data_IF_842254352632
#
_entry.id   IF_842254352632
#
_cell.length_a   1.000
_cell.length_b   1.000
_cell.length_c   1.000
_cell.angle_alpha   90.00
_cell.angle_beta   90.00
_cell.angle_gamma   90.00
#
_symmetry.space_group_name_H-M   'P 1'
#
loop_
_entity.id
_entity.type
_entity.pdbx_description
1 polymer ?
#
# COMPACT_ATOMS: atom_id res chain seq x y z
N UNK A 1 -21.95 31.61 61.45
CA UNK A 1 -22.98 30.94 60.13
C UNK A 1 -22.11 31.21 58.61
N UNK A 2 -21.39 30.45 57.88
CA UNK A 2 -21.05 30.37 57.08
C UNK A 2 -21.68 28.62 56.20
N UNK A 3 -22.51 29.16 54.81
CA UNK A 3 -22.71 27.92 54.04
C UNK A 3 -21.98 27.26 53.37
N UNK A 4 -21.67 25.71 53.90
CA UNK A 4 -20.80 24.77 53.23
C UNK A 4 -20.93 24.95 51.24
N UNK A 5 -19.76 24.73 50.69
CA UNK A 5 -19.82 24.77 49.60
C UNK A 5 -20.10 23.42 48.54
N UNK A 6 -20.78 22.64 48.39
CA UNK A 6 -20.94 21.45 47.63
C UNK A 6 -20.34 21.60 45.92
N UNK A 7 -18.85 20.91 46.09
CA UNK A 7 -18.79 20.69 44.81
C UNK A 7 -19.22 19.69 43.78
N UNK A 8 -19.79 19.91 42.27
CA UNK A 8 -19.98 18.67 41.91
C UNK A 8 -19.15 17.20 41.16
N UNK A 9 -19.42 16.38 41.31
CA UNK A 9 -18.67 15.14 40.82
C UNK A 9 -18.49 15.16 39.10
N UNK A 10 -16.80 14.79 39.47
CA UNK A 10 -16.68 14.62 37.98
C UNK A 10 -16.69 13.84 36.94
N UNK A 11 -16.39 14.13 35.97
CA UNK A 11 -17.36 13.03 34.36
C UNK A 11 -16.23 11.89 34.52
N UNK A 12 -16.50 10.74 34.69
CA UNK A 12 -15.69 9.79 34.65
C UNK A 12 -15.12 9.42 32.87
N UNK A 13 -13.92 9.68 33.08
CA UNK A 13 -13.58 9.85 30.89
C UNK A 13 -13.71 7.73 30.65
N UNK A 14 -15.09 7.95 29.71
CA UNK A 14 -15.13 6.83 29.12
C UNK A 14 -13.63 6.08 28.49
N UNK A 15 -13.09 5.17 28.67
CA UNK A 15 -11.83 4.74 28.19
C UNK A 15 -11.95 4.06 26.76
N UNK A 16 -11.41 3.91 25.87
CA UNK A 16 -11.90 4.15 24.46
C UNK A 16 -11.72 2.26 24.42
N UNK A 17 -12.94 1.93 23.79
CA UNK A 17 -13.15 0.40 23.86
C UNK A 17 -12.33 -0.08 22.64
N UNK A 18 -11.58 -0.70 22.90
CA UNK A 18 -10.65 -1.63 21.57
C UNK A 18 -11.20 -2.06 20.30
N UNK A 19 -10.75 -1.86 19.47
CA UNK A 19 -11.76 -2.79 17.83
C UNK A 19 -11.96 -4.26 18.42
N UNK A 20 -13.57 -4.57 18.61
CA UNK A 20 -13.67 -5.53 18.48
C UNK A 20 -13.07 -6.86 17.56
N UNK A 21 -12.19 -7.58 18.18
CA UNK A 21 -11.75 -9.08 17.39
C UNK A 21 -12.47 -9.37 16.21
N UNK A 22 -11.70 -9.61 15.16
CA UNK A 22 -13.17 -9.79 13.52
C UNK A 22 -13.62 -11.49 14.03
N UNK A 23 -14.84 -11.18 14.09
CA UNK A 23 -15.48 -12.75 14.76
C UNK A 23 -16.20 -12.92 13.24
N UNK A 24 -14.92 -13.59 12.74
CA UNK A 24 -15.03 -14.54 10.78
C UNK A 24 -14.36 -15.34 11.17
N UNK A 25 -14.60 -16.86 10.14
CA UNK A 25 -13.94 -17.72 10.17
C UNK A 25 -12.85 -17.31 9.08
N UNK A 26 -11.44 -17.41 9.41
CA UNK A 26 -10.02 -16.98 8.21
C UNK A 26 -10.65 -17.38 6.81
N UNK A 27 -10.45 -16.43 6.16
CA UNK A 27 -10.37 -16.54 4.73
C UNK A 27 -9.52 -17.06 4.07
N UNK A 28 -9.68 -18.44 3.61
CA UNK A 28 -9.05 -19.46 3.02
C UNK A 28 -8.02 -20.23 4.15
N UNK A 29 -7.96 -20.08 5.07
CA UNK A 29 -8.13 -20.88 6.17
C UNK A 29 -6.58 -20.47 7.51
N UNK A 30 -6.09 -20.23 8.60
CA UNK A 30 -5.22 -19.87 9.26
C UNK A 30 -4.25 -20.11 9.15
N UNK A 31 -2.60 -19.01 8.68
CA UNK A 31 -1.20 -19.41 8.18
C UNK A 31 -1.36 -19.78 6.89
N UNK A 32 -2.34 -19.30 6.31
CA UNK A 32 -1.89 -19.46 4.84
C UNK A 32 -1.54 -18.41 3.98
N UNK A 33 -1.59 -17.36 4.25
CA UNK A 33 -1.48 -16.42 3.19
C UNK A 33 0.17 -15.50 3.34
N UNK A 34 0.34 -15.43 1.63
CA UNK A 34 1.65 -14.52 2.04
C UNK A 34 1.10 -13.30 1.54
N UNK A 35 1.41 -12.11 2.53
CA UNK A 35 1.19 -10.78 2.19
C UNK A 35 2.40 -10.28 1.83
N UNK A 36 2.62 -9.39 0.92
CA UNK A 36 3.71 -8.61 0.39
C UNK A 36 2.86 -7.39 0.70
N UNK A 37 3.80 -6.29 0.28
CA UNK A 37 3.97 -4.87 0.44
C UNK A 37 3.76 -4.03 -0.75
N UNK A 38 3.50 -2.86 -1.09
CA UNK A 38 3.96 -2.30 -2.88
C UNK A 38 3.80 -0.78 -1.97
N UNK A 39 4.53 0.13 -2.40
CA UNK A 39 4.36 1.51 -2.31
C UNK A 39 4.34 2.73 -3.67
N UNK A 40 4.34 3.80 -3.23
CA UNK A 40 4.53 4.81 -4.42
C UNK A 40 6.09 5.40 -4.29
N UNK A 41 6.70 5.05 -5.15
CA UNK A 41 8.67 5.62 -5.27
C UNK A 41 8.35 7.01 -5.32
N UNK A 42 9.47 8.14 -4.78
CA UNK A 42 9.61 9.57 -4.89
C UNK A 42 10.63 9.76 -5.30
N UNK A 43 10.86 10.30 -6.89
CA UNK A 43 11.73 10.56 -7.42
C UNK A 43 13.37 11.51 -6.62
N UNK A 44 13.10 11.75 -5.75
CA UNK A 44 13.95 12.52 -4.89
C UNK A 44 14.69 11.66 -4.22
N UNK A 45 14.40 10.50 -4.07
CA UNK A 45 14.85 9.60 -3.23
C UNK A 45 15.93 8.60 -4.23
N UNK A 46 15.81 8.49 -5.34
CA UNK A 46 16.35 8.20 -6.41
C UNK A 46 17.45 8.77 -7.41
N UNK A 47 18.71 7.95 -7.07
CA UNK A 47 19.98 7.89 -8.16
C UNK A 47 19.85 7.71 -9.50
N UNK A 48 21.14 7.46 -10.32
CA UNK A 48 21.32 6.98 -11.38
C UNK A 48 21.13 8.24 -12.89
N UNK A 49 21.74 8.29 -13.78
CA UNK A 49 21.61 8.56 -14.93
C UNK A 49 20.11 8.89 -15.54
N UNK A 50 19.80 10.15 -15.65
CA UNK A 50 18.64 10.49 -16.70
C UNK A 50 18.17 9.89 -17.52
N UNK A 51 17.05 8.81 -17.61
CA UNK A 51 16.84 8.31 -18.63
C UNK A 51 15.22 8.97 -19.38
N UNK A 52 15.15 8.99 -20.46
CA UNK A 52 13.83 9.72 -21.03
C UNK A 52 12.75 8.70 -21.33
N UNK A 53 11.50 8.94 -20.75
CA UNK A 53 10.77 8.13 -20.61
C UNK A 53 9.42 8.63 -21.15
N UNK A 54 8.94 7.35 -22.32
CA UNK A 54 7.67 7.84 -23.21
C UNK A 54 6.67 7.41 -22.88
N UNK A 55 5.39 8.24 -23.15
CA UNK A 55 4.50 6.76 -22.94
C UNK A 55 3.21 8.18 -22.67
N UNK A 56 2.20 7.92 -22.25
CA UNK A 56 1.27 9.06 -22.12
C UNK A 56 0.73 10.34 -21.51
N UNK A 57 0.30 11.21 -21.75
CA UNK A 57 0.39 12.55 -21.18
C UNK A 57 -0.76 12.83 -19.80
N UNK A 58 -1.89 11.65 -20.42
CA UNK A 58 -2.94 11.41 -19.46
C UNK A 58 -3.42 10.12 -19.63
N UNK A 59 -4.42 9.79 -19.04
CA UNK A 59 -4.43 8.97 -18.41
C UNK A 59 -5.39 8.38 -19.55
N UNK A 60 -5.99 7.19 -20.47
CA UNK A 60 -6.40 6.24 -21.40
C UNK A 60 -6.37 6.52 -22.58
N UNK A 61 -5.21 5.90 -22.08
CA UNK A 61 -4.29 5.86 -23.74
C UNK A 61 -3.40 4.65 -23.82
N UNK A 62 -2.87 4.03 -24.16
CA UNK A 62 -2.01 2.45 -24.61
C UNK A 62 -0.36 2.86 -25.37
N UNK A 63 0.28 2.32 -24.73
CA UNK A 63 1.59 2.71 -25.08
C UNK A 63 1.98 3.66 -26.19
N UNK A 64 1.72 4.84 -25.55
CA UNK A 64 2.01 5.85 -26.36
C UNK A 64 3.57 6.54 -26.08
N UNK A 65 3.94 7.25 -27.30
CA UNK A 65 5.51 7.48 -27.28
C UNK A 65 5.83 9.07 -27.21
N UNK A 66 4.84 9.56 -26.44
CA UNK A 66 5.07 11.33 -26.18
C UNK A 66 6.32 11.78 -25.16
N UNK A 67 7.01 12.19 -25.12
CA UNK A 67 7.69 12.58 -23.77
C UNK A 67 7.01 12.73 -22.67
N UNK A 68 7.57 12.09 -21.44
CA UNK A 68 6.91 12.07 -20.37
C UNK A 68 7.85 13.03 -19.69
N UNK A 69 9.22 13.46 -20.10
CA UNK A 69 10.24 13.67 -19.16
C UNK A 69 11.45 12.53 -19.38
N UNK A 70 12.42 12.99 -18.44
CA UNK A 70 13.69 12.78 -18.35
C UNK A 70 14.00 12.49 -16.63
N UNK A 71 13.87 10.97 -16.07
CA UNK A 71 14.03 11.09 -14.73
C UNK A 71 15.52 10.13 -14.51
N UNK A 72 15.60 9.84 -12.85
CA UNK A 72 16.96 9.18 -12.63
C UNK A 72 16.38 7.68 -12.91
N UNK A 73 17.14 6.53 -13.32
CA UNK A 73 17.00 5.30 -13.28
C UNK A 73 16.26 4.32 -12.57
N UNK A 74 17.20 4.84 -11.13
CA UNK A 74 16.24 3.86 -9.94
C UNK A 74 15.29 4.33 -9.85
N UNK A 75 14.17 5.57 -10.48
CA UNK A 75 13.26 5.69 -9.96
C UNK A 75 12.35 5.41 -10.93
N UNK A 76 12.69 5.48 -12.45
CA UNK A 76 11.98 4.61 -13.28
C UNK A 76 11.82 3.42 -13.14
N UNK A 77 13.15 2.63 -12.68
CA UNK A 77 13.01 1.10 -12.50
C UNK A 77 11.81 0.76 -10.74
N UNK A 78 12.04 1.51 -10.43
CA UNK A 78 11.28 1.24 -8.67
C UNK A 78 9.76 1.95 -9.14
N UNK A 79 8.93 2.57 -10.49
CA UNK A 79 7.72 2.77 -10.75
C UNK A 79 7.68 1.71 -11.72
N UNK A 80 8.47 1.36 -12.53
CA UNK A 80 8.25 -0.21 -13.22
C UNK A 80 7.68 -1.45 -12.59
N UNK A 81 8.51 -1.53 -10.99
CA UNK A 81 8.20 -2.32 -10.41
C UNK A 81 6.71 -2.41 -9.30
N UNK A 82 6.56 -1.38 -8.83
CA UNK A 82 5.90 -0.49 -8.10
C UNK A 82 4.63 -0.17 -8.65
N UNK A 83 4.35 0.21 -9.82
CA UNK A 83 3.42 0.97 -10.63
C UNK A 83 3.05 2.11 -10.48
N UNK A 84 3.58 2.70 -9.75
CA UNK A 84 3.82 4.60 -9.43
C UNK A 84 4.77 4.93 -9.15
N UNK A 85 5.11 6.38 -9.43
CA UNK A 85 6.21 7.21 -8.74
C UNK A 85 5.76 8.89 -8.82
N UNK A 86 6.10 9.52 -7.95
CA UNK A 86 5.58 10.72 -7.62
C UNK A 86 7.07 11.99 -8.00
N UNK A 87 6.73 12.78 -8.97
CA UNK A 87 7.65 13.27 -9.56
C UNK A 87 7.88 14.92 -8.65
N UNK A 88 9.16 14.79 -8.55
CA UNK A 88 9.71 16.02 -7.27
C UNK A 88 10.30 17.07 -8.06
N UNK A 89 10.28 16.62 -9.52
CA UNK A 89 11.60 17.58 -10.59
C UNK A 89 10.87 18.27 -11.45
N UNK A 90 11.07 18.83 -12.20
CA UNK A 90 10.81 19.57 -13.73
C UNK A 90 9.28 19.60 -14.20
N UNK A 91 8.86 20.14 -14.97
CA UNK A 91 7.86 20.51 -15.38
C UNK A 91 7.00 19.59 -14.80
N UNK A 92 6.53 18.39 -14.49
CA UNK A 92 5.98 17.36 -13.99
C UNK A 92 5.44 17.22 -12.09
N UNK A 93 6.71 18.04 -11.56
CA UNK A 93 6.55 18.08 -10.04
C UNK A 93 5.61 18.10 -9.48
N UNK A 94 5.16 17.25 -8.69
CA UNK A 94 3.64 17.13 -7.88
C UNK A 94 2.84 15.97 -8.69
N UNK A 95 2.66 15.60 -9.78
CA UNK A 95 2.28 14.12 -10.67
C UNK A 95 2.99 13.20 -10.44
N UNK A 96 2.10 12.54 -10.61
CA UNK A 96 2.57 10.88 -10.89
C UNK A 96 3.30 10.37 -11.68
N UNK A 97 4.34 10.11 -12.18
CA UNK A 97 4.44 8.65 -13.16
C UNK A 97 3.81 7.34 -13.14
N UNK A 98 2.90 6.68 -13.29
CA UNK A 98 2.61 5.89 -13.54
C UNK A 98 3.03 4.61 -14.63
N UNK A 99 3.05 2.95 -14.06
CA UNK A 99 3.04 2.31 -14.73
C UNK A 99 2.31 1.24 -15.16
N UNK A 100 2.46 0.34 -15.98
CA UNK A 100 1.51 -1.43 -16.19
C UNK A 100 2.01 -1.74 -17.17
N UNK A 101 2.09 -2.61 -17.26
CA UNK A 101 2.79 -4.00 -18.10
C UNK A 101 1.51 -3.83 -19.58
N UNK A 102 0.13 -3.69 -19.20
CA UNK A 102 -0.46 -3.44 -20.70
C UNK A 102 -0.70 -1.99 -21.46
N UNK A 103 -0.04 -1.09 -20.43
CA UNK A 103 -0.46 0.16 -20.67
C UNK A 103 1.29 1.31 -20.92
N UNK A 104 1.64 0.93 -20.85
CA UNK A 104 3.36 1.43 -20.40
C UNK A 104 3.45 2.67 -19.61
N UNK A 105 4.00 3.42 -20.08
CA UNK A 105 4.25 4.80 -18.60
C UNK A 105 3.13 5.57 -19.09
N UNK A 106 2.48 6.50 -18.13
CA UNK A 106 1.53 7.79 -18.27
C UNK A 106 1.95 8.82 -16.98
N UNK A 107 1.32 10.44 -17.46
CA UNK A 107 1.31 10.82 -16.09
C UNK A 107 -0.26 11.12 -15.61
N UNK A 108 -0.28 11.28 -14.64
CA UNK A 108 -1.68 11.55 -13.93
C UNK A 108 -1.23 12.56 -12.10
N UNK A 109 -2.36 12.88 -11.90
CA UNK A 109 -2.51 14.06 -10.42
C UNK A 109 -2.69 12.58 -9.39
N UNK A 110 -2.31 11.86 -9.87
CA UNK A 110 -3.05 10.52 -8.29
C UNK A 110 -1.78 8.91 -8.97
N UNK A 111 -1.77 8.31 -7.45
CA UNK A 111 -1.66 7.05 -8.10
C UNK A 111 -3.01 6.17 -8.97
N UNK A 112 -3.23 5.16 -9.30
CA UNK A 112 -4.38 4.41 -9.78
C UNK A 112 -4.18 2.95 -9.40
N UNK A 113 -5.53 2.77 -9.04
CA UNK A 113 -5.77 0.96 -9.10
C UNK A 113 -6.17 0.79 -10.44
N UNK A 114 -6.83 -0.64 -10.83
CA UNK A 114 -6.65 -1.10 -12.01
C UNK A 114 -8.50 -0.87 -12.30
N UNK A 115 -9.36 -0.10 -11.66
CA UNK A 115 -9.97 0.81 -12.66
C UNK A 115 -10.15 2.38 -12.43
N UNK A 116 -8.90 2.92 -12.06
CA UNK A 116 -8.57 3.86 -12.22
C UNK A 116 -9.11 4.85 -11.18
N UNK A 117 -9.41 4.73 -10.02
CA UNK A 117 -9.49 5.29 -8.93
C UNK A 117 -8.69 4.99 -8.21
N UNK A 118 -8.40 6.04 -7.13
CA UNK A 118 -6.93 6.64 -6.31
C UNK A 118 -6.62 5.13 -5.54
N UNK A 119 -5.18 5.01 -5.16
CA UNK A 119 -4.95 4.42 -4.22
C UNK A 119 -4.94 4.83 -2.78
N UNK A 120 -5.30 4.20 -1.77
CA UNK A 120 -5.41 4.60 -0.60
C UNK A 120 -4.17 4.02 0.27
N UNK A 121 -3.13 4.58 0.97
CA UNK A 121 -1.92 3.98 1.61
C UNK A 121 -2.60 3.24 3.10
N UNK A 122 -2.79 2.13 3.45
CA UNK A 122 -3.18 1.51 4.52
C UNK A 122 -4.48 1.47 4.59
N UNK A 123 -5.19 1.08 3.10
CA UNK A 123 -6.65 1.24 2.36
C UNK A 123 -6.28 -0.26 1.13
N UNK A 124 -5.62 0.01 0.34
CA UNK A 124 -5.91 -0.35 -0.76
C UNK A 124 -5.12 -1.85 -0.80
N UNK A 125 -5.83 -3.03 -1.36
CA UNK A 125 -4.97 -4.07 -1.89
C UNK A 125 -5.04 -4.30 -3.08
N UNK A 126 -4.21 -5.41 -3.18
CA UNK A 126 -3.97 -6.18 -4.58
C UNK A 126 -4.44 -7.71 -4.63
N UNK A 127 -5.04 -8.33 -5.18
CA UNK A 127 -4.82 -9.98 -5.02
C UNK A 127 -5.54 -10.31 -6.45
N UNK A 128 -5.01 -11.71 -6.98
CA UNK A 128 -6.12 -12.44 -8.34
C UNK A 128 -7.28 -12.35 -7.94
N UNK A 129 -8.04 -12.33 -9.27
CA UNK A 129 -9.18 -12.43 -9.14
C UNK A 129 -10.40 -13.20 -8.11
N UNK A 130 -9.50 -14.71 -8.74
CA UNK A 130 -9.95 -16.03 -8.27
C UNK A 130 -9.68 -16.32 -6.76
N UNK A 131 -8.47 -15.37 -6.04
CA UNK A 131 -8.21 -15.22 -4.86
C UNK A 131 -8.87 -14.62 -3.60
N UNK A 132 -8.94 -13.42 -4.34
CA UNK A 132 -9.78 -12.92 -3.68
C UNK A 132 -10.51 -11.42 -4.55
N UNK A 133 -11.79 -11.48 -4.99
CA UNK A 133 -12.82 -10.96 -5.37
C UNK A 133 -12.61 -9.58 -5.07
N UNK A 134 -12.86 -8.38 -5.93
CA UNK A 134 -12.50 -6.96 -5.85
C UNK A 134 -13.96 -6.89 -5.15
N UNK A 135 -13.58 -6.09 -4.43
CA UNK A 135 -14.40 -4.89 -3.20
C UNK A 135 -14.06 -5.79 -2.01
N UNK A 136 -13.59 -6.62 -1.82
CA UNK A 136 -13.45 -8.11 -0.51
C UNK A 136 -13.09 -6.97 0.14
N UNK A 137 -13.19 -6.63 1.66
CA UNK A 137 -12.64 -6.21 2.72
C UNK A 137 -11.79 -7.50 3.42
N UNK A 138 -10.65 -7.02 3.57
CA UNK A 138 -10.32 -8.11 4.88
C UNK A 138 -9.40 -7.02 6.21
N UNK A 139 -9.08 -7.88 6.79
CA UNK A 139 -7.83 -7.64 8.50
C UNK A 139 -7.23 -8.61 8.71
N UNK A 140 -6.05 -7.87 8.73
CA UNK A 140 -4.62 -9.25 8.98
C UNK A 140 -4.83 -9.16 10.70
N UNK A 141 -4.79 -10.21 11.22
CA UNK A 141 -5.28 -10.87 12.10
C UNK A 141 -3.67 -11.32 13.20
N UNK A 142 -3.32 -11.98 12.20
CA UNK A 142 -1.89 -13.01 12.84
C UNK A 142 -0.38 -11.97 11.41
N UNK A 143 0.48 -11.73 11.88
CA UNK A 143 1.28 -11.76 10.82
C UNK A 143 2.63 -12.27 10.45
N UNK A 144 2.58 -13.38 11.06
CA UNK A 144 3.36 -14.64 10.83
C UNK A 144 4.98 -14.26 10.83
N UNK A 145 5.44 -14.89 9.98
CA UNK A 145 6.78 -14.49 9.62
C UNK A 145 7.15 -14.01 8.73
N UNK A 146 8.72 -13.05 8.38
CA UNK A 146 8.98 -12.25 7.52
C UNK A 146 9.92 -12.96 6.29
N UNK A 147 9.99 -12.38 5.39
CA UNK A 147 10.41 -13.35 3.98
C UNK A 147 11.76 -13.78 4.40
N UNK A 148 12.60 -14.00 5.46
CA UNK A 148 13.55 -14.52 5.47
C UNK A 148 13.22 -15.63 7.18
N UNK A 149 12.26 -15.69 7.12
CA UNK A 149 11.55 -16.53 8.22
C UNK A 149 11.73 -16.25 9.54
N UNK A 150 12.02 -15.13 10.30
CA UNK A 150 12.11 -14.63 11.26
C UNK A 150 10.56 -13.78 11.79
N UNK A 151 10.16 -14.09 13.42
CA UNK A 151 8.88 -13.38 13.57
C UNK A 151 8.73 -12.20 13.58
N UNK A 152 7.46 -11.71 12.70
CA UNK A 152 7.20 -9.84 12.33
C UNK A 152 7.17 -9.77 13.89
N UNK A 153 8.24 -7.70 13.85
CA UNK A 153 7.74 -7.53 15.37
C UNK A 153 6.95 -6.78 15.85
N UNK A 154 6.39 -6.93 16.96
CA UNK A 154 4.97 -6.78 17.01
C UNK A 154 4.52 -5.06 16.73
N UNK A 155 5.36 -4.17 16.89
CA UNK A 155 4.79 -3.17 16.71
C UNK A 155 4.71 -2.58 14.82
N UNK A 156 5.42 -3.56 14.21
CA UNK A 156 5.20 -3.80 12.52
C UNK A 156 3.75 -4.66 12.80
N UNK A 157 3.57 -5.45 12.92
CA UNK A 157 2.33 -6.85 13.37
C UNK A 157 1.12 -5.75 13.60
N UNK A 158 1.52 -5.31 14.26
CA UNK A 158 -0.03 -4.04 15.47
C UNK A 158 -0.37 -3.28 14.46
N UNK A 159 0.32 -2.66 13.37
CA UNK A 159 0.24 -1.70 12.42
C UNK A 159 -0.55 -2.48 11.33
N UNK A 160 -0.19 -3.04 10.89
CA UNK A 160 -1.23 -4.07 9.95
C UNK A 160 -2.38 -4.57 10.46
N UNK A 161 -2.62 -5.07 11.77
CA UNK A 161 -3.55 -5.47 12.52
C UNK A 161 -4.87 -3.98 12.36
N UNK A 162 -3.93 -2.95 12.50
CA UNK A 162 -5.22 -1.72 12.62
C UNK A 162 -5.67 -1.04 11.33
N UNK A 163 -5.13 -1.91 10.16
CA UNK A 163 -5.34 -1.81 9.04
C UNK A 163 -6.90 -2.39 8.81
N UNK A 164 -7.59 -1.88 7.31
CA UNK A 164 -8.56 -2.63 6.87
C UNK A 164 -8.15 -2.39 5.45
N UNK A 165 -8.16 -3.32 4.99
CA UNK A 165 -8.06 -3.41 3.25
C UNK A 165 -8.69 -3.83 2.69
N UNK A 166 -8.98 -2.94 1.28
CA UNK A 166 -10.15 -3.53 0.33
C UNK A 166 -9.20 -3.67 -0.95
N UNK A 167 -9.36 -5.07 -1.86
CA UNK A 167 -9.17 -5.49 -3.19
C UNK A 167 -9.78 -4.43 -3.72
N UNK A 168 -8.93 -3.68 -4.59
CA UNK A 168 -8.97 -2.69 -5.65
C UNK A 168 -8.35 -2.62 -6.51
N UNK A 169 -6.76 -3.29 -6.46
CA UNK A 169 -6.07 -3.72 -7.64
C UNK A 169 -5.77 -5.45 -7.92
N UNK A 170 -5.54 -5.35 -9.02
CA UNK A 170 -4.82 -6.43 -9.89
C UNK A 170 -3.39 -6.79 -9.34
N UNK A 171 -2.61 -8.20 -9.39
CA UNK A 171 -1.33 -8.33 -9.90
C UNK A 171 -1.37 -8.15 -11.10
N UNK A 172 0.53 -8.11 -11.46
CA UNK A 172 0.61 -8.14 -13.10
C UNK A 172 0.53 -9.36 -12.73
N UNK A 173 0.22 -9.99 -14.04
CA UNK A 173 0.38 -11.79 -14.71
C UNK A 173 1.53 -12.39 -14.18
N UNK A 174 1.60 -13.03 -13.21
CA UNK A 174 2.20 -14.37 -12.53
C UNK A 174 3.02 -13.57 -11.68
N UNK A 175 2.31 -12.75 -11.14
CA UNK A 175 3.14 -12.10 -9.35
C UNK A 175 1.85 -12.54 -8.82
N UNK A 176 1.01 -13.27 -8.77
CA UNK A 176 -0.56 -13.37 -7.27
C UNK A 176 -0.07 -14.85 -7.42
N UNK A 177 -0.77 -15.40 -7.36
CA UNK A 177 -0.94 -16.80 -7.22
C UNK A 177 -2.07 -17.43 -5.62
N UNK A 178 -1.72 -18.34 -5.40
CA UNK A 178 -3.02 -18.50 -4.11
C UNK A 178 -2.71 -17.87 -2.51
N UNK A 179 -3.65 -17.78 -2.03
CA UNK A 179 -3.86 -17.00 -0.59
C UNK A 179 -2.37 -15.68 -0.34
N UNK A 180 -2.40 -15.52 -1.71
CA UNK A 180 -1.74 -14.01 -2.27
C UNK A 180 -2.35 -12.92 -2.32
N UNK A 181 -1.85 -11.49 -1.40
CA UNK A 181 -2.51 -10.60 -1.30
C UNK A 181 -1.31 -9.45 -1.34
N UNK A 182 -1.41 -8.00 -1.70
CA UNK A 182 0.12 -7.57 -1.63
C UNK A 182 -1.05 -6.22 -1.24
N UNK A 183 -0.42 -5.45 0.04
CA UNK A 183 -0.86 -4.23 0.36
C UNK A 183 -0.30 -3.06 0.53
N UNK A 184 -0.93 -1.89 -0.01
CA UNK A 184 -0.54 -0.48 -0.74
C UNK A 184 -0.22 0.27 0.47
N UNK A 185 0.97 0.49 1.03
CA UNK A 185 1.69 1.06 2.08
C UNK A 185 1.90 2.77 2.26
N UNK A 186 1.84 3.73 0.83
CA UNK A 186 1.56 4.88 0.18
C UNK A 186 3.26 5.21 -0.25
N UNK A 187 3.16 6.36 -0.16
CA UNK A 187 4.36 7.02 -0.51
C UNK A 187 5.90 6.85 0.24
N UNK A 188 6.85 6.10 -0.79
CA UNK A 188 8.57 5.66 0.28
C UNK A 188 8.41 7.26 0.87
N UNK A 189 9.37 7.44 1.93
CA UNK A 189 9.51 8.37 3.20
C UNK A 189 10.67 8.37 3.06
N UNK A 190 11.71 8.20 2.66
CA UNK A 190 13.39 8.41 2.50
C UNK A 190 13.65 7.46 1.63
N UNK A 191 15.53 7.69 1.87
CA UNK A 191 16.62 7.33 1.24
C UNK A 191 16.27 5.62 1.11
N UNK A 192 16.98 4.83 0.62
CA UNK A 192 16.79 3.32 1.09
C UNK A 192 15.52 2.78 1.67
N UNK A 193 14.83 3.06 1.40
CA UNK A 193 13.10 2.64 1.74
C UNK A 193 13.29 1.46 1.90
N UNK A 194 13.21 0.37 1.00
CA UNK A 194 13.10 -0.47 0.80
C UNK A 194 14.20 -1.77 1.97
N UNK A 195 15.03 -1.20 2.33
CA UNK A 195 15.89 -1.69 3.17
C UNK A 195 15.73 -1.00 4.76
N UNK A 196 15.06 -0.06 4.77
CA UNK A 196 15.31 0.76 6.13
C UNK A 196 13.56 0.66 6.63
N UNK A 197 12.87 0.73 5.35
CA UNK A 197 11.69 0.66 6.00
C UNK A 197 10.73 -0.93 6.99
N UNK A 198 10.63 -0.75 8.31
CA UNK A 198 9.89 -1.95 8.43
C UNK A 198 8.93 -2.11 8.22
N UNK A 199 7.76 -1.33 7.47
CA UNK A 199 6.49 -1.88 6.96
C UNK A 199 6.98 -2.13 5.22
N UNK A 200 7.97 -2.14 4.62
CA UNK A 200 8.59 -2.77 3.09
C UNK A 200 8.64 -4.06 3.48
N UNK A 201 8.02 -5.23 3.84
CA UNK A 201 8.22 -6.48 4.34
C UNK A 201 7.17 -7.43 3.67
N UNK A 202 7.36 -8.68 3.86
CA UNK A 202 6.29 -9.71 3.63
C UNK A 202 6.21 -10.23 4.63
N UNK A 203 4.65 -10.92 4.77
CA UNK A 203 4.20 -11.63 6.30
C UNK A 203 4.00 -12.92 5.57
N UNK A 204 4.48 -13.79 5.94
CA UNK A 204 4.30 -15.76 5.30
C UNK A 204 3.63 -16.00 6.49
N UNK A 205 2.98 -16.66 6.39
CA UNK A 205 2.27 -17.86 7.25
C UNK A 205 0.69 -16.69 8.09
N UNK A 206 0.21 -15.42 7.47
CA UNK A 206 -0.54 -14.94 7.61
C UNK A 206 -1.62 -15.44 7.94
N UNK A 207 -2.75 -14.41 8.67
CA UNK A 207 -4.00 -14.96 9.13
C UNK A 207 -4.42 -13.92 8.60
N UNK A 208 -5.76 -13.94 7.55
CA UNK A 208 -7.02 -12.63 7.38
C UNK A 208 -8.23 -13.23 7.99
N UNK A 209 -8.90 -11.95 8.09
CA UNK A 209 -10.24 -11.96 8.44
C UNK A 209 -11.50 -11.35 7.66
N UNK A 210 -12.22 -11.40 7.26
CA UNK A 210 -13.43 -10.58 6.79
C UNK A 210 -13.62 -9.25 7.71
N UNK A 211 -13.44 -8.49 6.83
CA UNK A 211 -13.18 -6.90 7.56
C UNK A 211 -14.50 -5.77 7.22
#
# INVERSE_FOLDING_TARGET
MAPASTAPPSPTALSPTAPSAASGRPLGGARRWRITTYYTAVESFHGGKRTAVRGCPRPRCTNGDAPLGSYPEGFVKAVQREGSGRITSGPHRGRYLNWSHSVGFWLDDTTRDSAGRPLRPWESAAADRDVLARGRRFVITDCGRDGAGRPIAERVCARFRRAVWTVTDLFRPGYGGEHHADVYIGEETGPDFVRSAPWYTTLRDATIHPG
#
